data_IF_886152176000
#
_entry.id   IF_886152176000
#
_cell.length_a   1.000
_cell.length_b   1.000
_cell.length_c   1.000
_cell.angle_alpha   90.00
_cell.angle_beta   90.00
_cell.angle_gamma   90.00
#
_symmetry.space_group_name_H-M   'P 1'
#
loop_
_entity.id
_entity.type
_entity.pdbx_description
1 polymer ?
#
# COMPACT_ATOMS: atom_id res chain seq x y z
N UNK A 1 14.33 -2.73 -9.62
CA UNK A 1 14.63 -3.84 -10.30
C UNK A 1 13.62 -4.95 -10.23
N UNK A 2 12.50 -4.79 -9.65
CA UNK A 2 11.34 -5.85 -10.28
C UNK A 2 10.50 -5.18 -11.44
N UNK A 3 9.95 -6.30 -12.14
CA UNK A 3 9.10 -6.37 -12.87
C UNK A 3 7.94 -6.41 -13.09
N UNK A 4 6.79 -6.66 -11.42
CA UNK A 4 5.90 -6.70 -10.79
C UNK A 4 5.59 -6.50 -9.30
N UNK A 5 4.86 -6.53 -8.94
CA UNK A 5 4.52 -6.78 -7.42
C UNK A 5 3.39 -7.77 -7.17
N UNK A 6 3.59 -8.65 -6.25
CA UNK A 6 2.16 -9.19 -5.69
C UNK A 6 1.71 -8.09 -4.22
N UNK A 7 0.36 -8.05 -4.66
CA UNK A 7 -0.15 -7.10 -3.46
C UNK A 7 -1.27 -7.91 -2.29
N UNK A 8 -1.21 -8.06 -1.34
CA UNK A 8 -2.25 -8.51 -0.53
C UNK A 8 -2.99 -7.95 0.33
N UNK A 9 -2.70 -7.38 1.14
CA UNK A 9 -2.92 -6.72 2.27
C UNK A 9 -4.00 -5.44 1.99
N UNK A 10 -3.38 -4.69 0.59
CA UNK A 10 -4.16 -3.26 0.29
C UNK A 10 -5.60 -3.63 -0.66
N UNK A 11 -5.78 -5.31 -1.51
CA UNK A 11 -6.16 -5.82 -2.05
C UNK A 11 -7.13 -6.06 -1.25
N UNK A 12 -6.75 -6.85 -0.25
CA UNK A 12 -7.98 -7.16 1.04
C UNK A 12 -8.86 -6.40 1.85
N UNK A 13 -8.26 -4.82 1.41
CA UNK A 13 -9.68 -3.89 1.78
C UNK A 13 -10.37 -3.76 0.28
N UNK A 14 -10.78 -4.76 -0.92
CA UNK A 14 -11.67 -4.33 -1.81
C UNK A 14 -12.93 -4.82 -1.25
N UNK A 15 -14.11 -4.27 -1.52
CA UNK A 15 -15.72 -5.04 -1.60
C UNK A 15 -15.37 -6.14 -2.27
N UNK A 16 -14.45 -6.75 -2.89
CA UNK A 16 -14.82 -7.93 -3.97
C UNK A 16 -13.29 -8.89 -3.08
N UNK A 17 -13.01 -8.35 -2.04
CA UNK A 17 -12.11 -9.30 -1.04
C UNK A 17 -13.01 -10.40 -0.59
N UNK A 18 -13.12 -11.95 -0.56
CA UNK A 18 -13.78 -12.64 0.22
C UNK A 18 -13.69 -12.65 1.97
N UNK A 19 -12.13 -12.12 2.47
CA UNK A 19 -11.72 -11.67 3.39
C UNK A 19 -12.94 -10.88 4.16
N UNK A 20 -13.39 -9.57 3.66
CA UNK A 20 -14.42 -8.93 3.60
C UNK A 20 -13.54 -8.08 4.97
N UNK A 21 -12.43 -6.56 4.75
CA UNK A 21 -11.95 -6.34 5.73
C UNK A 21 -11.15 -7.36 6.46
N UNK A 22 -10.68 -8.54 6.28
CA UNK A 22 -9.69 -9.18 7.20
C UNK A 22 -8.62 -9.71 6.00
N UNK A 23 -7.42 -9.47 6.50
CA UNK A 23 -6.46 -9.81 6.20
C UNK A 23 -5.60 -10.63 6.82
N UNK A 24 -4.81 -12.18 6.19
CA UNK A 24 -3.94 -13.23 7.02
C UNK A 24 -2.71 -13.73 6.01
N UNK A 25 -1.46 -13.97 6.30
CA UNK A 25 -0.67 -15.07 5.73
C UNK A 25 -1.60 -16.17 5.29
N UNK A 26 -1.21 -17.10 4.82
CA UNK A 26 -1.11 -18.65 4.15
C UNK A 26 -0.62 -19.54 4.62
N UNK A 27 0.18 -18.92 6.03
CA UNK A 27 0.53 -20.04 6.68
C UNK A 27 0.03 -21.01 7.77
N UNK A 28 0.84 -22.35 7.70
CA UNK A 28 0.03 -23.48 8.75
C UNK A 28 -1.07 -23.11 9.44
N UNK A 29 -2.62 -23.57 9.52
CA UNK A 29 -3.17 -23.50 10.57
C UNK A 29 -2.96 -24.71 11.66
N UNK A 30 -1.66 -24.39 12.27
CA UNK A 30 -1.46 -25.38 13.46
C UNK A 30 -1.37 -24.57 14.58
N UNK A 31 -2.02 -26.08 15.22
CA UNK A 31 -2.53 -25.45 16.77
C UNK A 31 -0.87 -25.23 17.78
N UNK A 32 -0.09 -25.66 17.68
CA UNK A 32 1.33 -25.92 18.47
C UNK A 32 2.03 -25.22 17.60
N UNK A 33 1.99 -24.54 16.86
CA UNK A 33 2.67 -23.68 15.90
C UNK A 33 1.91 -22.40 15.00
N UNK A 34 1.48 -21.39 15.97
CA UNK A 34 0.77 -20.81 14.60
C UNK A 34 1.07 -19.76 14.19
N UNK A 35 1.63 -19.54 12.77
CA UNK A 35 1.98 -18.56 11.85
C UNK A 35 1.72 -17.36 11.62
N UNK A 36 0.03 -17.73 11.61
CA UNK A 36 -0.91 -16.57 10.11
C UNK A 36 -1.66 -15.92 11.86
N UNK A 37 -1.40 -14.84 11.49
CA UNK A 37 -2.18 -13.90 12.10
C UNK A 37 -3.59 -13.04 11.53
N UNK A 38 -4.88 -13.07 11.69
CA UNK A 38 -5.52 -12.38 11.30
C UNK A 38 -5.90 -11.03 11.86
N UNK A 39 -5.79 -9.91 10.62
CA UNK A 39 -5.74 -8.73 10.87
C UNK A 39 -6.76 -8.21 10.36
N UNK A 40 -7.36 -6.83 10.99
CA UNK A 40 -8.62 -5.91 10.15
C UNK A 40 -7.83 -5.29 9.76
N UNK A 41 -8.63 -4.87 8.12
CA UNK A 41 -7.14 -3.79 7.37
C UNK A 41 -8.56 -2.96 6.61
N UNK A 42 -10.01 -3.08 7.19
CA UNK A 42 -11.25 -2.55 6.86
C UNK A 42 -11.54 -2.61 5.42
N UNK A 43 -12.58 -2.71 4.58
CA UNK A 43 -12.85 -2.37 3.22
C UNK A 43 -13.01 -0.72 2.68
N UNK A 44 -12.03 -0.27 2.03
CA UNK A 44 -12.33 1.35 1.34
C UNK A 44 -12.41 1.21 -0.01
N UNK A 45 -12.84 1.03 -0.87
CA UNK A 45 -13.33 0.57 -1.76
C UNK A 45 -13.67 -0.12 -2.73
N UNK A 46 -14.07 -0.02 -3.69
CA UNK A 46 -13.97 -1.37 -4.84
C UNK A 46 -12.38 -1.94 -5.35
N UNK A 47 -11.88 -3.00 -5.58
CA UNK A 47 -10.75 -2.86 -6.35
C UNK A 47 -10.23 -1.90 -7.61
N UNK A 48 -10.93 -1.83 -8.56
CA UNK A 48 -11.30 -0.44 -9.48
C UNK A 48 -10.58 0.75 -9.01
N UNK A 49 -11.45 1.24 -8.10
CA UNK A 49 -10.92 2.27 -6.77
C UNK A 49 -9.56 1.89 -6.64
N UNK A 50 -9.84 1.12 -6.32
CA UNK A 50 -8.03 0.81 -4.96
C UNK A 50 -7.11 0.87 -6.38
N UNK A 51 -7.09 0.76 -7.71
CA UNK A 51 -6.30 0.70 -8.61
C UNK A 51 -5.98 1.43 -9.37
N UNK A 52 -7.30 2.00 -9.80
CA UNK A 52 -7.22 3.41 -10.64
C UNK A 52 -7.98 4.41 -10.16
N UNK A 53 -7.84 4.61 -8.99
CA UNK A 53 -8.96 5.75 -8.60
C UNK A 53 -10.47 6.18 -8.50
N UNK A 54 -10.90 7.20 -8.48
CA UNK A 54 -10.23 8.32 -7.68
C UNK A 54 -10.01 7.84 -6.35
N UNK A 55 -8.84 8.17 -5.55
CA UNK A 55 -8.47 8.23 -4.61
C UNK A 55 -9.34 8.85 -3.39
N UNK A 56 -10.10 8.44 -2.55
CA UNK A 56 -10.78 9.32 -1.67
C UNK A 56 -10.66 9.14 -0.44
N UNK A 57 -9.11 8.71 -0.37
CA UNK A 57 -8.23 8.18 1.11
C UNK A 57 -6.79 9.03 0.71
N UNK A 58 -6.16 9.93 1.65
CA UNK A 58 -4.68 10.52 1.72
C UNK A 58 -3.89 9.52 2.36
N UNK A 59 -4.16 8.17 2.48
CA UNK A 59 -3.31 7.34 3.62
C UNK A 59 -2.52 6.21 2.42
N UNK A 60 -2.60 6.42 0.87
CA UNK A 60 -2.03 5.91 -0.43
C UNK A 60 -2.76 4.51 -0.31
N UNK A 61 -3.99 3.86 0.26
CA UNK A 61 -4.39 3.14 0.09
C UNK A 61 -5.34 2.56 -1.51
N UNK A 62 -4.98 4.19 -2.06
CA UNK A 62 -6.16 3.79 -3.51
C UNK A 62 -5.37 4.56 -4.74
N UNK A 63 -5.95 3.89 -5.97
CA UNK A 63 -5.24 4.99 -6.98
C UNK A 63 -3.87 4.24 -7.17
N UNK A 64 -3.42 3.12 -6.98
CA UNK A 64 -2.38 2.83 -7.24
C UNK A 64 -1.54 2.60 -8.42
N UNK A 65 -2.01 2.59 -9.09
CA UNK A 65 -1.94 2.55 -11.14
C UNK A 65 -1.47 4.45 -11.10
N UNK A 66 -2.25 5.41 -10.55
CA UNK A 66 -2.03 6.93 -10.53
C UNK A 66 -0.68 6.57 -9.70
N UNK A 67 -0.43 6.39 -8.81
CA UNK A 67 0.62 6.73 -7.63
C UNK A 67 2.16 6.05 -8.31
N UNK A 68 2.05 5.01 -9.02
CA UNK A 68 3.13 5.00 -10.13
C UNK A 68 3.10 5.21 -11.28
N UNK A 69 2.14 5.94 -11.77
CA UNK A 69 2.35 6.85 -12.88
C UNK A 69 3.21 8.22 -12.47
N UNK A 70 2.54 8.41 -11.20
CA UNK A 70 2.89 9.80 -10.71
C UNK A 70 4.59 9.64 -10.54
N UNK A 71 5.08 8.79 -9.82
CA UNK A 71 6.07 8.30 -9.40
C UNK A 71 7.14 8.46 -10.68
N UNK A 72 7.21 7.54 -11.73
CA UNK A 72 7.67 7.47 -12.90
C UNK A 72 7.69 9.17 -13.57
N UNK A 73 6.71 9.86 -13.29
CA UNK A 73 6.46 11.29 -14.11
C UNK A 73 8.03 11.70 -13.53
N UNK A 74 8.00 11.67 -12.40
CA UNK A 74 8.54 12.47 -10.80
C UNK A 74 10.18 12.40 -11.49
N UNK A 75 10.66 11.49 -11.74
CA UNK A 75 11.70 10.80 -11.84
C UNK A 75 12.47 10.95 -13.65
N UNK A 76 11.44 10.97 -14.38
CA UNK A 76 11.57 11.11 -15.87
C UNK A 76 11.56 10.04 -16.56
N UNK A 77 10.65 8.72 -15.79
CA UNK A 77 11.05 7.56 -16.50
C UNK A 77 9.63 7.81 -17.55
N UNK A 78 9.80 6.82 -19.00
CA UNK A 78 8.79 6.53 -19.14
C UNK A 78 8.27 5.09 -19.31
N UNK A 79 9.35 4.27 -19.20
CA UNK A 79 9.28 3.00 -19.11
C UNK A 79 9.57 2.52 -17.87
N UNK A 80 8.66 0.86 -17.29
CA UNK A 80 9.57 0.40 -15.95
C UNK A 80 10.59 0.04 -15.95
N UNK A 81 11.35 -0.31 -17.48
CA UNK A 81 13.07 -0.40 -17.58
C UNK A 81 13.38 0.85 -16.92
N UNK A 82 13.13 1.96 -17.19
CA UNK A 82 14.10 3.33 -17.20
C UNK A 82 13.62 3.42 -15.71
N UNK A 83 12.76 3.16 -15.19
CA UNK A 83 12.00 3.42 -13.73
C UNK A 83 13.21 2.67 -13.03
N UNK A 84 13.77 1.12 -13.09
CA UNK A 84 13.94 0.39 -12.46
C UNK A 84 15.76 0.85 -12.23
N UNK A 85 16.18 2.06 -13.30
CA UNK A 85 17.43 2.37 -13.26
C UNK A 85 17.35 3.46 -12.91
N UNK A 86 15.95 4.80 -11.87
CA UNK A 86 16.27 5.59 -11.76
C UNK A 86 17.36 5.91 -10.03
N UNK A 87 17.65 6.64 -9.65
CA UNK A 87 18.91 6.83 -8.55
C UNK A 87 17.67 6.48 -7.18
N UNK A 88 18.34 5.67 -6.49
CA UNK A 88 17.82 6.28 -5.06
C UNK A 88 18.53 6.75 -3.99
N UNK A 89 17.33 7.88 -3.01
CA UNK A 89 18.28 8.04 -2.17
C UNK A 89 17.55 7.56 -1.24
N UNK A 90 18.54 7.36 0.21
CA UNK A 90 18.34 7.01 1.51
C UNK A 90 18.24 8.27 2.11
N UNK A 91 16.91 8.37 2.71
CA UNK A 91 16.69 9.51 3.54
C UNK A 91 16.06 8.98 4.99
N UNK A 92 17.13 8.62 6.14
CA UNK A 92 16.37 8.02 7.46
C UNK A 92 15.50 8.79 7.71
N UNK A 93 16.11 10.28 7.98
CA UNK A 93 14.92 10.98 8.60
C UNK A 93 13.21 10.93 7.88
N UNK A 94 12.95 10.80 7.04
CA UNK A 94 11.73 10.88 5.74
C UNK A 94 10.70 9.82 6.74
N UNK A 95 11.33 9.09 7.43
CA UNK A 95 10.21 8.11 8.68
C UNK A 95 9.55 9.30 9.88
N UNK A 96 10.36 10.11 9.84
CA UNK A 96 9.58 11.08 11.32
C UNK A 96 9.49 12.39 10.89
N UNK A 97 10.08 13.12 9.75
CA UNK A 97 9.93 14.52 9.03
C UNK A 97 8.33 14.53 8.85
N UNK A 98 7.49 15.02 9.35
CA UNK A 98 6.44 15.20 8.78
C UNK A 98 5.19 14.23 9.94
N UNK A 99 5.76 12.78 9.94
CA UNK A 99 5.04 11.78 10.31
C UNK A 99 4.28 12.07 11.79
N UNK A 100 5.25 12.66 12.34
CA UNK A 100 5.21 12.49 13.83
C UNK A 100 3.71 13.94 13.78
N UNK A 101 3.69 14.88 13.10
CA UNK A 101 2.24 15.40 13.26
C UNK A 101 1.51 15.12 12.67
N UNK A 102 1.32 14.32 11.49
CA UNK A 102 0.06 13.52 11.00
C UNK A 102 -0.20 12.40 11.98
N UNK A 103 0.37 11.89 12.72
CA UNK A 103 0.41 10.83 14.41
C UNK A 103 -0.40 11.49 14.97
N UNK A 104 0.36 12.63 15.55
CA UNK A 104 -0.17 13.60 16.94
C UNK A 104 -1.77 13.83 16.28
N UNK A 105 -2.19 14.22 15.33
CA UNK A 105 -3.21 14.91 14.67
C UNK A 105 -4.17 13.60 14.15
N UNK A 106 -3.26 12.24 13.92
CA UNK A 106 -4.32 11.60 13.68
C UNK A 106 -5.20 11.67 12.66
N UNK A 107 -4.40 12.02 11.37
CA UNK A 107 -4.78 12.56 9.77
C UNK A 107 -3.64 11.36 9.00
N UNK A 108 -4.29 11.38 7.51
CA UNK A 108 -3.23 10.79 6.58
C UNK A 108 -2.95 9.12 6.96
N UNK A 109 -1.29 9.09 7.00
CA UNK A 109 -0.77 7.46 7.37
C UNK A 109 -0.83 7.62 9.39
N UNK A 110 -1.34 8.96 9.61
CA UNK A 110 -1.29 8.81 11.17
C UNK A 110 -2.49 8.47 11.64
N UNK A 111 -3.68 8.33 11.21
CA UNK A 111 -5.13 7.59 11.27
C UNK A 111 -4.71 6.90 11.92
N UNK A 112 -5.41 5.88 12.90
CA UNK A 112 -5.32 4.41 13.36
C UNK A 112 -6.10 3.50 13.06
#
# INVERSE_FOLDING_TARGET
>A
GADAVMIGSAFARAQEAPGNGNHWGMATPHANLPRGTRIKVGVTGSLRQILFGPATLDDGSQNLVGAIVTCMGNVGARTLKEFQETEIIIAPSIKTEGKLFQTVQGVGMGTR
#
